data_IF_860739588171
#
_entry.id   IF_860739588171
#
_cell.length_a   1.000
_cell.length_b   1.000
_cell.length_c   1.000
_cell.angle_alpha   90.00
_cell.angle_beta   90.00
_cell.angle_gamma   90.00
#
_symmetry.space_group_name_H-M   'P 1'
#
loop_
_entity.id
_entity.type
_entity.pdbx_description
1 polymer ?
#
# COMPACT_ATOMS: atom_id res chain seq x y z
N UNK A 1 3.75 6.61 11.61
CA UNK A 1 3.99 7.83 12.18
C UNK A 1 5.00 8.65 12.39
N UNK A 2 5.25 8.99 10.71
CA UNK A 2 6.85 10.30 10.60
C UNK A 2 6.09 11.06 9.38
N UNK A 3 5.10 11.25 9.26
CA UNK A 3 4.32 12.11 8.16
C UNK A 3 3.79 12.85 8.48
N UNK A 4 4.21 13.32 9.43
CA UNK A 4 3.12 14.90 11.03
C UNK A 4 4.00 16.09 10.90
N UNK A 5 5.49 15.03 11.35
CA UNK A 5 6.45 16.06 11.83
C UNK A 5 7.17 17.20 10.80
N UNK A 6 7.50 16.41 9.20
CA UNK A 6 8.83 17.61 8.45
C UNK A 6 8.01 18.33 7.86
N UNK A 7 7.05 18.80 7.12
CA UNK A 7 6.37 19.78 6.18
C UNK A 7 5.31 20.76 6.01
N UNK A 8 4.78 20.67 7.22
CA UNK A 8 3.65 22.10 7.40
C UNK A 8 2.76 21.97 6.37
N UNK A 9 2.75 21.01 5.94
CA UNK A 9 1.66 20.90 5.02
C UNK A 9 0.30 20.99 5.43
N UNK A 10 -0.68 21.85 4.73
CA UNK A 10 -2.03 21.42 4.83
C UNK A 10 -2.34 19.80 4.70
N UNK A 11 -3.30 19.22 5.46
CA UNK A 11 -3.39 18.21 5.71
C UNK A 11 -4.20 17.48 4.29
N UNK A 12 -4.38 17.94 3.84
CA UNK A 12 -5.40 17.87 2.64
C UNK A 12 -3.96 17.78 1.21
N UNK A 13 -2.69 18.70 1.28
CA UNK A 13 -2.07 18.33 0.39
C UNK A 13 -0.82 17.39 0.55
N UNK A 14 -0.88 17.06 2.22
CA UNK A 14 -0.17 15.80 2.23
C UNK A 14 -0.96 13.98 1.65
N UNK A 15 -2.34 14.29 1.95
CA UNK A 15 -2.86 13.42 1.26
C UNK A 15 -2.90 13.24 -0.20
N UNK A 16 -2.93 14.35 -0.95
CA UNK A 16 -3.12 14.27 -2.43
C UNK A 16 -1.58 13.71 -2.44
N UNK A 17 -0.72 14.22 -2.35
CA UNK A 17 0.96 13.79 -2.50
C UNK A 17 0.96 12.49 -2.11
N UNK A 18 0.62 11.61 -0.93
CA UNK A 18 0.64 10.53 -0.44
C UNK A 18 -0.42 9.36 -1.59
N UNK A 19 -1.64 10.36 -2.35
CA UNK A 19 -2.25 9.19 -2.86
C UNK A 19 -1.64 9.33 -4.38
N UNK A 20 -0.66 10.28 -5.02
CA UNK A 20 -0.37 10.68 -6.26
C UNK A 20 0.75 9.57 -5.98
N UNK A 21 1.86 9.30 -5.07
CA UNK A 21 2.60 8.08 -4.89
C UNK A 21 1.67 6.99 -5.50
N UNK A 22 1.13 6.39 -4.91
CA UNK A 22 0.18 5.08 -5.48
C UNK A 22 -0.52 5.07 -6.08
N UNK A 23 -1.13 6.17 -7.08
CA UNK A 23 -1.82 6.25 -7.93
C UNK A 23 -1.47 5.86 -9.53
N UNK A 24 -0.15 6.32 -9.25
CA UNK A 24 1.26 6.53 -10.89
C UNK A 24 1.41 4.95 -10.83
N UNK A 25 2.00 4.04 -9.45
CA UNK A 25 1.85 2.31 -9.44
C UNK A 25 0.95 2.18 -10.09
N UNK A 26 -0.28 1.97 -9.51
CA UNK A 26 -1.71 1.52 -9.64
C UNK A 26 -2.10 1.66 -11.20
N UNK A 27 -1.75 3.30 -11.92
CA UNK A 27 -2.34 3.28 -13.34
C UNK A 27 -1.63 2.85 -14.21
N UNK A 28 0.01 2.68 -14.04
CA UNK A 28 0.75 2.13 -14.50
C UNK A 28 0.74 0.41 -14.94
N UNK A 29 0.07 -0.24 -13.55
CA UNK A 29 -0.31 -1.74 -14.26
C UNK A 29 -1.68 -1.94 -14.66
N UNK A 30 -2.37 -1.27 -14.11
CA UNK A 30 -3.51 -1.03 -15.08
C UNK A 30 -3.44 -1.01 -17.09
N UNK A 31 -2.52 -0.10 -16.94
CA UNK A 31 -2.14 0.25 -18.24
C UNK A 31 -1.59 -0.89 -18.89
N UNK A 32 -0.64 -1.18 -18.32
CA UNK A 32 0.53 -2.23 -19.03
C UNK A 32 -0.61 -3.94 -19.09
N UNK A 33 -1.30 -3.82 -17.96
CA UNK A 33 -2.26 -5.06 -18.42
C UNK A 33 -3.56 -4.93 -19.55
N UNK A 34 -4.04 -3.90 -19.72
CA UNK A 34 -4.90 -3.25 -20.83
C UNK A 34 -4.15 -3.55 -21.87
N UNK A 35 -2.50 -2.61 -22.16
CA UNK A 35 -1.96 -3.12 -23.58
C UNK A 35 -1.66 -4.64 -23.68
N UNK A 36 -1.08 -4.97 -23.17
CA UNK A 36 -0.50 -6.74 -22.71
C UNK A 36 -1.85 -7.35 -23.68
N UNK A 37 -3.21 -7.17 -23.25
CA UNK A 37 -4.65 -7.61 -23.65
C UNK A 37 -5.10 -7.46 -25.08
N UNK A 38 -4.41 -6.65 -25.76
CA UNK A 38 -4.90 -5.74 -27.24
C UNK A 38 -4.97 -6.85 -27.90
N UNK A 39 -3.31 -7.36 -28.05
CA UNK A 39 -3.43 -8.76 -28.90
C UNK A 39 -4.14 -9.94 -28.85
N UNK A 40 -4.65 -10.10 -27.87
CA UNK A 40 -5.50 -11.34 -27.49
C UNK A 40 -6.71 -10.96 -27.79
N UNK A 41 -7.43 -9.73 -27.80
CA UNK A 41 -8.70 -9.53 -27.94
C UNK A 41 -9.00 -8.94 -29.48
N UNK A 42 -7.78 -8.81 -30.14
CA UNK A 42 -7.93 -9.02 -31.72
C UNK A 42 -7.93 -9.67 -32.63
N UNK A 43 -6.76 -10.81 -31.79
CA UNK A 43 -6.44 -11.92 -32.59
C UNK A 43 -7.24 -13.48 -32.53
N UNK A 44 -8.39 -13.29 -33.98
CA UNK A 44 -8.92 -14.28 -34.41
C UNK A 44 -8.34 -15.59 -35.08
N UNK A 45 -9.05 -16.50 -34.66
CA UNK A 45 -7.95 -18.12 -34.98
C UNK A 45 -8.18 -19.15 -34.14
N UNK A 46 -7.62 -20.14 -34.68
CA UNK A 46 -7.62 -21.53 -33.93
C UNK A 46 -6.46 -21.23 -32.16
N UNK A 47 -7.78 -22.21 -31.34
CA UNK A 47 -7.22 -21.55 -29.82
C UNK A 47 -7.73 -20.55 -29.41
N UNK A 48 -8.66 -19.76 -30.13
CA UNK A 48 -8.75 -18.33 -29.75
C UNK A 48 -9.77 -18.65 -27.89
N UNK A 49 -10.58 -19.86 -27.86
CA UNK A 49 -11.77 -20.12 -26.76
C UNK A 49 -10.29 -20.55 -26.01
N UNK A 50 -9.25 -21.16 -25.76
CA UNK A 50 -8.35 -21.63 -24.92
C UNK A 50 -7.73 -20.31 -24.37
N UNK A 51 -6.96 -19.64 -24.97
CA UNK A 51 -6.55 -17.63 -25.02
C UNK A 51 -7.34 -17.21 -24.05
N UNK A 52 -8.94 -17.17 -24.45
CA UNK A 52 -9.93 -16.43 -23.90
C UNK A 52 -9.85 -17.54 -22.34
N UNK A 53 -10.03 -18.54 -22.39
CA UNK A 53 -10.57 -19.34 -21.20
C UNK A 53 -9.62 -18.91 -20.27
N UNK A 54 -8.23 -18.63 -20.14
CA UNK A 54 -6.43 -18.65 -19.48
C UNK A 54 -6.61 -17.35 -19.47
N UNK A 55 -7.12 -16.56 -20.09
CA UNK A 55 -6.97 -14.63 -19.99
C UNK A 55 -8.04 -14.82 -18.95
N UNK A 56 -9.41 -15.29 -18.90
CA UNK A 56 -10.42 -15.13 -17.85
C UNK A 56 -10.07 -15.58 -16.72
N UNK A 57 -8.99 -16.61 -16.27
CA UNK A 57 -8.89 -17.37 -15.34
C UNK A 57 -7.35 -16.36 -14.57
N UNK A 58 -6.72 -15.95 -15.04
CA UNK A 58 -5.50 -15.06 -14.88
C UNK A 58 -6.33 -13.75 -14.50
N UNK A 59 -7.33 -13.40 -15.24
CA UNK A 59 -8.27 -12.34 -14.56
C UNK A 59 -9.00 -12.22 -13.42
N UNK A 60 -9.86 -12.93 -13.39
CA UNK A 60 -10.18 -13.04 -11.98
C UNK A 60 -9.23 -13.61 -11.05
N UNK A 61 -8.29 -14.42 -11.49
CA UNK A 61 -6.99 -14.83 -9.94
C UNK A 61 -6.47 -13.21 -9.28
N UNK A 62 -6.42 -12.59 -10.50
CA UNK A 62 -5.38 -11.29 -10.07
C UNK A 62 -6.35 -10.29 -9.36
N UNK A 63 -7.65 -10.60 -9.65
CA UNK A 63 -8.65 -9.56 -9.37
C UNK A 63 -8.83 -9.91 -7.81
N UNK A 64 -9.21 -11.10 -7.71
CA UNK A 64 -9.93 -11.90 -6.43
C UNK A 64 -8.33 -12.19 -5.50
N UNK A 65 -7.14 -12.20 -6.13
CA UNK A 65 -5.83 -12.62 -5.18
C UNK A 65 -5.51 -10.61 -4.54
N UNK A 66 -5.53 -9.57 -5.44
CA UNK A 66 -5.29 -8.10 -4.87
C UNK A 66 -6.39 -7.67 -4.01
N UNK A 67 -7.59 -7.98 -4.06
CA UNK A 67 -8.54 -7.65 -3.34
C UNK A 67 -8.26 -8.48 -1.92
N UNK A 68 -7.87 -9.84 -2.03
CA UNK A 68 -7.68 -11.02 -0.59
C UNK A 68 -6.50 -10.20 -0.49
N UNK A 69 -5.38 -9.77 -0.73
CA UNK A 69 -4.41 -8.82 -0.34
C UNK A 69 -4.48 -7.65 0.03
N UNK A 70 -5.09 -6.88 -0.35
CA UNK A 70 -5.12 -5.62 -0.09
C UNK A 70 -6.35 -5.61 1.25
N UNK A 71 -6.93 -6.58 1.44
CA UNK A 71 -8.09 -6.72 3.02
C UNK A 71 -7.26 -7.47 3.83
N UNK A 72 -6.25 -8.76 3.55
CA UNK A 72 -5.36 -9.60 4.58
C UNK A 72 -4.73 -9.21 5.23
N UNK A 73 -3.56 -8.37 3.94
CA UNK A 73 -2.05 -7.83 4.72
C UNK A 73 -2.33 -6.72 5.89
N UNK A 74 -3.39 -5.53 5.47
CA UNK A 74 -3.60 -4.43 6.47
C UNK A 74 -4.35 -5.37 8.19
N UNK A 75 -5.00 -6.30 7.53
CA UNK A 75 -5.95 -6.91 8.70
C UNK A 75 -4.09 -8.03 9.83
N UNK A 76 -3.66 -8.72 8.54
CA UNK A 76 -2.60 -9.07 9.44
C UNK A 76 -1.75 -8.27 10.50
N UNK A 77 -1.49 -7.03 9.93
CA UNK A 77 -0.62 -5.76 10.18
C UNK A 77 -1.56 -5.22 11.21
N UNK A 78 -2.56 -5.08 11.50
CA UNK A 78 -3.11 -4.92 12.34
C UNK A 78 -3.22 -5.35 13.81
N UNK A 79 -3.72 -6.75 13.52
CA UNK A 79 -3.19 -8.11 14.47
C UNK A 79 -2.12 -7.81 14.88
N UNK A 80 -0.94 -8.15 14.19
CA UNK A 80 0.37 -8.07 14.77
C UNK A 80 1.04 -6.93 15.35
N UNK A 81 0.21 -5.52 14.80
CA UNK A 81 1.19 -4.38 15.75
C UNK A 81 0.41 -3.73 17.09
N UNK A 82 -1.23 -4.70 17.32
CA UNK A 82 -1.64 -4.56 18.51
C UNK A 82 -0.89 -5.01 19.65
N UNK A 83 -0.31 -6.17 19.26
CA UNK A 83 0.98 -7.43 19.90
C UNK A 83 1.88 -6.24 20.29
N UNK A 84 2.70 -5.75 19.46
CA UNK A 84 3.88 -4.38 19.69
C UNK A 84 3.36 -3.51 20.43
N UNK A 85 2.16 -2.39 20.10
CA UNK A 85 1.40 -2.10 21.01
C UNK A 85 1.35 -1.96 22.47
N UNK A 86 0.94 -3.36 22.66
CA UNK A 86 0.95 -3.70 24.33
C UNK A 86 2.18 -4.10 24.76
N UNK A 87 2.98 -4.43 23.99
CA UNK A 87 4.60 -4.53 24.76
C UNK A 87 5.02 -3.23 24.80
N UNK A 88 5.09 -2.17 23.70
CA UNK A 88 5.48 -1.12 23.94
C UNK A 88 4.76 0.05 24.82
N UNK A 89 3.36 -0.32 25.61
CA UNK A 89 2.82 0.30 26.17
C UNK A 89 3.32 -0.20 27.66
N UNK A 90 3.34 -1.34 27.59
CA UNK A 90 4.59 -1.91 28.93
C UNK A 90 5.23 -1.78 29.54
N UNK A 91 6.61 -1.33 28.52
CA UNK A 91 7.49 -0.39 28.61
C UNK A 91 7.59 0.50 29.30
N UNK A 92 7.66 1.35 30.56
CA UNK A 92 8.40 2.73 31.07
C UNK A 92 9.02 3.25 30.09
N UNK A 93 8.18 4.37 29.37
CA UNK A 93 9.12 5.10 28.52
C UNK A 93 9.91 5.83 29.20
N UNK A 94 11.67 5.77 29.72
CA UNK A 94 12.27 6.52 30.69
C UNK A 94 12.43 8.08 30.01
N UNK A 95 11.21 8.63 31.09
CA UNK A 95 11.46 10.26 30.87
C UNK A 95 12.38 10.81 30.91
N UNK A 96 12.89 11.59 29.47
CA UNK A 96 14.63 12.32 29.37
C UNK A 96 14.29 13.51 30.53
N UNK A 97 15.19 13.45 31.60
CA UNK A 97 15.22 14.00 32.26
C UNK A 97 15.74 15.47 31.39
N UNK A 98 15.42 16.86 31.84
CA UNK A 98 15.80 17.88 31.38
C UNK A 98 17.15 17.78 31.97
N UNK A 99 17.94 17.64 31.20
CA UNK A 99 19.39 18.10 31.78
C UNK A 99 19.63 19.50 32.09
N UNK A 100 19.01 19.91 33.56
CA UNK A 100 19.07 21.18 33.95
C UNK A 100 20.08 22.44 32.91
N UNK A 101 19.49 23.79 32.58
CA UNK A 101 20.28 24.92 32.55
C UNK A 101 21.03 25.12 33.85
N UNK A 102 22.19 25.28 34.18
CA UNK A 102 23.13 25.12 34.84
C UNK A 102 23.60 27.16 34.35
N UNK A 103 22.97 27.94 35.42
CA UNK A 103 23.32 29.27 35.58
C UNK A 103 24.77 28.99 36.08
N UNK A 104 25.90 29.50 35.63
CA UNK A 104 27.08 29.90 35.82
C UNK A 104 27.46 30.91 35.09
N UNK A 105 27.64 31.86 35.82
CA UNK A 105 28.22 32.92 36.88
C UNK A 105 29.07 33.63 36.29
#
# INVERSE_FOLDING_TARGET
>A
NRLQESEGLSRRAAIEKAAAIRLRPILMTTAAMVVGMVPLLTASGAGAASRFSIGIVIAAGMTIGTIFTLFVTPAVYTYVAREHRADRAARPQPSGTPLGERPMG
#
